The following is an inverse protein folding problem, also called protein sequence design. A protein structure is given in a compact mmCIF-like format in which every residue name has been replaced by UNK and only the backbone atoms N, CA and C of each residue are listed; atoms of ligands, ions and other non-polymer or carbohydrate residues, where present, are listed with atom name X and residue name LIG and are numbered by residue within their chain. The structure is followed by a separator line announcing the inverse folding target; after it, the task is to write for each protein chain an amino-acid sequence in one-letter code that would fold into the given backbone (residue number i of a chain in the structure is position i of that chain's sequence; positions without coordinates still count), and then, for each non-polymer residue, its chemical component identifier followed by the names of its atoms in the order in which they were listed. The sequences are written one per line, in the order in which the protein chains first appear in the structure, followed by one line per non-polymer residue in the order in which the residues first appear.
data_IF_682183432314
#
_entry.id   IF_682183432314
#
_cell.length_a   1.000
_cell.length_b   1.000
_cell.length_c   1.000
_cell.angle_alpha   90.00
_cell.angle_beta   90.00
_cell.angle_gamma   90.00
#
_symmetry.space_group_name_H-M   'P 1'
#
loop_
_entity.id
_entity.type
_entity.pdbx_description
1 polymer ?
#
# COMPACT_ATOMS: atom_id res chain seq x y z
N UNK A 1 -2.12 -18.04 14.01
CA UNK A 1 -3.58 -18.45 13.62
C UNK A 1 -3.24 -18.84 12.53
N UNK A 2 -3.84 -20.50 12.24
CA UNK A 2 -4.16 -20.89 10.95
C UNK A 2 -5.19 -20.41 10.34
N UNK A 3 -4.91 -20.19 9.37
CA UNK A 3 -5.60 -19.65 8.05
C UNK A 3 -6.37 -20.86 7.36
N UNK A 4 -7.88 -21.25 7.58
CA UNK A 4 -8.03 -22.05 6.55
C UNK A 4 -8.04 -21.87 4.59
N UNK A 5 -8.06 -20.58 4.29
CA UNK A 5 -8.03 -19.99 3.15
C UNK A 5 -7.12 -18.56 3.17
N UNK A 6 -6.13 -18.46 1.91
CA UNK A 6 -6.12 -17.02 2.02
C UNK A 6 -5.92 -16.09 0.55
N UNK A 7 -6.88 -14.90 0.83
CA UNK A 7 -7.16 -14.77 -0.58
C UNK A 7 -6.48 -13.48 -1.12
N UNK A 8 -5.61 -13.22 -1.93
CA UNK A 8 -4.53 -12.41 -1.74
C UNK A 8 -5.33 -11.48 -3.12
N UNK A 9 -5.79 -9.90 -2.06
CA UNK A 9 -6.08 -9.00 -3.44
C UNK A 9 -5.43 -8.07 -4.19
N UNK A 10 -5.99 -7.33 -5.41
CA UNK A 10 -5.46 -6.71 -6.25
C UNK A 10 -5.22 -5.60 -5.63
N UNK A 11 -4.07 -4.53 -6.05
CA UNK A 11 -3.57 -3.52 -5.83
C UNK A 11 -4.33 -2.22 -6.75
N UNK A 12 -5.27 -1.48 -5.59
CA UNK A 12 -5.53 -0.43 -6.55
C UNK A 12 -5.00 1.27 -6.54
N UNK A 13 -4.09 1.57 -4.99
CA UNK A 13 -3.71 2.59 -5.10
C UNK A 13 -2.28 3.31 -5.16
N UNK A 14 -1.57 1.77 -5.44
CA UNK A 14 0.10 1.87 -5.80
C UNK A 14 0.38 3.13 -6.97
N UNK A 15 -0.61 3.52 -7.71
CA UNK A 15 0.01 4.41 -8.71
C UNK A 15 -0.61 5.63 -8.67
N UNK A 16 -1.15 5.95 -7.48
CA UNK A 16 -1.58 7.55 -6.99
C UNK A 16 -0.52 7.72 -5.93
N UNK A 17 0.04 6.65 -4.98
CA UNK A 17 0.72 6.80 -4.16
C UNK A 17 2.44 7.10 -4.57
N UNK A 18 2.84 6.47 -5.91
CA UNK A 18 3.86 6.82 -6.70
C UNK A 18 3.78 8.50 -7.38
N UNK A 19 2.70 8.64 -8.23
CA UNK A 19 2.76 10.15 -8.07
C UNK A 19 2.74 11.10 -7.12
N UNK A 20 2.09 11.01 -5.83
CA UNK A 20 2.46 11.93 -5.10
C UNK A 20 4.02 11.81 -4.80
N UNK A 21 4.30 10.69 -4.12
CA UNK A 21 5.92 10.61 -4.13
C UNK A 21 6.86 11.06 -4.90
N UNK A 22 6.56 11.01 -6.06
CA UNK A 22 7.10 11.58 -7.54
C UNK A 22 7.64 13.00 -7.85
N UNK A 23 5.92 13.54 -6.91
CA UNK A 23 5.75 15.10 -6.93
C UNK A 23 6.50 15.68 -5.59
N UNK A 24 6.38 15.12 -4.67
CA UNK A 24 7.63 15.38 -3.38
C UNK A 24 8.78 15.29 -3.93
N UNK A 25 9.26 14.45 -4.66
CA UNK A 25 10.86 14.43 -4.40
C UNK A 25 11.03 15.29 -5.51
N UNK A 26 10.45 16.04 -6.73
CA UNK A 26 10.64 17.08 -7.63
C UNK A 26 10.55 18.05 -6.70
N UNK A 27 9.56 18.17 -5.94
CA UNK A 27 9.26 19.09 -5.24
C UNK A 27 10.21 19.73 -4.20
N UNK A 28 10.90 18.45 -3.34
CA UNK A 28 12.46 18.74 -3.11
C UNK A 28 13.89 19.02 -3.36
N UNK A 29 13.88 18.37 -4.59
CA UNK A 29 15.02 19.04 -5.85
C UNK A 29 14.82 20.69 -6.05
N UNK A 30 13.61 21.11 -6.41
CA UNK A 30 13.50 22.60 -6.49
C UNK A 30 13.69 23.66 -5.36
N UNK A 31 13.22 23.13 -4.30
CA UNK A 31 13.22 23.36 -2.95
C UNK A 31 15.02 23.59 -2.39
N UNK A 32 15.82 22.62 -2.44
CA UNK A 32 17.08 22.11 -2.44
C UNK A 32 18.06 23.11 -3.30
N UNK A 33 17.55 22.73 -4.37
CA UNK A 33 18.45 24.12 -5.18
C UNK A 33 18.39 25.42 -4.76
N UNK A 34 17.00 25.77 -4.82
CA UNK A 34 16.78 27.21 -4.68
C UNK A 34 17.49 27.75 -3.40
N UNK A 35 17.80 26.75 -2.52
CA UNK A 35 18.30 27.60 -1.28
C UNK A 35 19.51 27.41 -1.67
N UNK A 36 20.26 26.68 -2.28
CA UNK A 36 21.80 26.53 -2.84
C UNK A 36 22.15 27.31 -3.29
N UNK A 37 21.16 27.93 -4.52
CA UNK A 37 21.67 29.26 -5.13
C UNK A 37 21.51 30.66 -4.33
N UNK A 38 20.61 30.26 -3.45
CA UNK A 38 20.68 31.79 -2.75
C UNK A 38 21.48 32.27 -1.24
N UNK A 39 21.75 31.13 -0.81
CA UNK A 39 22.37 30.97 0.47
C UNK A 39 23.94 30.96 0.22
N UNK A 40 24.29 30.14 -0.82
CA UNK A 40 25.25 29.62 -0.92
C UNK A 40 25.37 27.62 -0.81
N UNK A 41 26.64 27.39 -0.97
CA UNK A 41 26.69 25.72 -0.98
C UNK A 41 26.86 25.37 0.52
N UNK A 42 25.92 24.32 0.68
CA UNK A 42 25.48 23.69 2.14
C UNK A 42 25.90 22.17 1.79
N UNK A 43 26.80 21.59 2.41
CA UNK A 43 27.00 20.45 1.92
C UNK A 43 26.44 19.02 2.22
N UNK A 44 25.35 20.17 3.31
CA UNK A 44 24.28 18.90 3.72
C UNK A 44 23.08 18.62 2.77
N UNK A 45 22.59 20.17 2.01
CA UNK A 45 21.79 19.86 0.96
C UNK A 45 22.12 19.32 -0.29
N UNK A 46 23.59 20.15 -0.59
CA UNK A 46 24.28 18.92 -1.95
C UNK A 46 23.67 17.49 -1.85
N UNK A 47 24.24 17.12 -0.20
CA UNK A 47 23.44 15.92 -0.22
C UNK A 47 22.36 15.44 -0.35
N UNK A 48 21.37 16.38 0.07
CA UNK A 48 20.29 16.01 -0.30
C UNK A 48 19.54 16.42 -1.55
N UNK A 49 19.98 16.82 -2.48
CA UNK A 49 20.60 16.93 -3.88
C UNK A 49 20.66 15.60 -4.71
N UNK A 50 21.34 15.15 -4.57
CA UNK A 50 21.82 13.86 -4.51
C UNK A 50 21.06 12.49 -4.56
N UNK A 51 20.59 12.89 -3.40
CA UNK A 51 20.00 11.42 -3.11
C UNK A 51 18.44 12.19 -3.49
N UNK A 52 18.39 13.00 -3.70
CA UNK A 52 17.24 13.06 -4.89
C UNK A 52 16.65 12.74 -5.98
N UNK A 53 18.13 12.98 -6.64
CA UNK A 53 18.88 12.91 -7.90
C UNK A 53 18.58 11.29 -8.31
N UNK A 54 19.52 10.35 -7.04
CA UNK A 54 19.44 9.08 -7.58
C UNK A 54 18.41 8.11 -7.26
N UNK A 55 17.53 9.13 -6.44
CA UNK A 55 15.94 8.52 -6.42
C UNK A 55 15.06 8.30 -7.28
N UNK A 56 15.03 9.35 -7.94
CA UNK A 56 13.94 10.03 -9.28
C UNK A 56 14.65 9.10 -10.31
N UNK A 57 16.19 9.04 -10.30
CA UNK A 57 16.85 8.26 -11.38
C UNK A 57 16.50 6.72 -11.75
N UNK A 58 16.79 6.11 -10.11
CA UNK A 58 16.60 4.56 -10.21
C UNK A 58 14.96 4.62 -10.26
N UNK A 59 13.97 5.19 -9.47
CA UNK A 59 12.60 4.90 -10.14
C UNK A 59 11.92 5.17 -11.29
N UNK A 60 12.27 5.73 -12.13
CA UNK A 60 12.47 6.31 -13.57
C UNK A 60 13.03 5.11 -14.30
N UNK A 61 13.88 4.40 -14.16
CA UNK A 61 14.24 3.69 -14.89
C UNK A 61 14.05 2.27 -14.43
N UNK A 62 13.31 1.54 -13.12
CA UNK A 62 12.41 0.79 -12.97
C UNK A 62 10.85 0.93 -13.73
N UNK A 63 10.77 2.02 -13.79
CA UNK A 63 9.09 2.28 -13.97
C UNK A 63 9.37 1.77 -16.06
N UNK A 64 10.32 2.12 -16.77
CA UNK A 64 10.88 2.17 -17.85
C UNK A 64 11.02 0.30 -17.79
N UNK A 65 11.43 -0.08 -17.04
CA UNK A 65 11.70 -1.79 -16.76
C UNK A 65 10.05 -2.16 -16.49
N UNK A 66 9.09 -1.64 -16.19
CA UNK A 66 7.64 -2.24 -15.61
C UNK A 66 7.81 -2.96 -14.59
N UNK A 67 9.24 -2.33 -13.97
CA UNK A 67 9.72 -2.75 -12.18
C UNK A 67 8.88 -2.18 -11.43
N UNK A 68 8.21 -2.67 -10.26
CA UNK A 68 7.50 -2.04 -8.95
C UNK A 68 8.63 -0.64 -8.86
N UNK A 69 8.21 0.60 -8.76
CA UNK A 69 9.26 1.32 -8.32
C UNK A 69 9.15 1.61 -6.81
N UNK A 70 9.87 2.06 -5.87
CA UNK A 70 10.23 1.92 -4.60
C UNK A 70 10.37 3.36 -4.04
N UNK A 71 9.77 4.51 -3.54
CA UNK A 71 9.99 5.43 -3.40
C UNK A 71 10.40 5.96 -1.83
N UNK A 72 9.96 4.72 -0.83
CA UNK A 72 9.73 4.97 0.62
C UNK A 72 11.34 5.13 0.80
N UNK A 73 12.16 4.56 0.74
CA UNK A 73 13.56 5.00 0.90
C UNK A 73 13.95 5.87 0.69
N UNK A 74 13.72 6.50 -0.87
CA UNK A 74 14.07 8.03 -1.41
C UNK A 74 13.51 8.93 -0.13
N UNK A 75 11.99 9.17 0.03
CA UNK A 75 11.10 9.79 0.73
C UNK A 75 12.14 9.87 2.22
N UNK A 76 12.09 8.60 2.89
CA UNK A 76 12.93 8.83 4.19
C UNK A 76 14.02 9.57 3.97
N UNK A 77 14.74 9.45 3.41
CA UNK A 77 15.86 10.11 2.81
C UNK A 77 16.02 11.50 3.04
N UNK A 78 15.40 11.86 2.08
CA UNK A 78 15.22 13.36 1.62
C UNK A 78 14.23 14.05 2.80
N UNK A 79 13.78 13.18 3.06
CA UNK A 79 13.13 13.68 4.82
C UNK A 79 13.79 14.03 5.73
N UNK A 80 14.60 13.61 5.90
CA UNK A 80 15.57 13.51 7.06
C UNK A 80 16.62 14.93 6.17
N UNK A 81 16.86 15.20 4.66
CA UNK A 81 17.37 16.25 4.35
C UNK A 81 16.45 17.69 4.66
N UNK A 82 15.05 17.62 4.71
CA UNK A 82 14.49 18.75 5.59
C UNK A 82 15.07 19.17 6.38
N UNK A 83 15.45 18.60 7.39
CA UNK A 83 16.29 19.03 9.12
C UNK A 83 16.72 20.25 8.45
N UNK A 84 18.06 19.99 7.24
CA UNK A 84 18.74 21.18 7.24
C UNK A 84 18.13 22.39 6.44
N UNK A 85 16.95 22.35 5.91
CA UNK A 85 16.51 23.58 6.24
C UNK A 85 15.77 24.35 7.02
N UNK A 86 16.22 25.98 6.11
CA UNK A 86 15.64 26.84 7.22
C UNK A 86 14.20 26.81 7.34
N UNK A 87 13.32 26.96 8.86
CA UNK A 87 11.97 27.39 8.61
C UNK A 87 11.27 26.38 8.15
N UNK A 88 11.74 25.61 7.51
CA UNK A 88 10.86 24.04 6.90
C UNK A 88 11.11 22.90 7.56
N UNK A 89 11.85 23.07 8.16
CA UNK A 89 12.24 21.43 9.06
C UNK A 89 11.06 20.45 9.30
N UNK A 90 9.90 20.99 9.51
CA UNK A 90 8.91 20.16 10.04
C UNK A 90 8.00 19.48 8.85
N UNK A 91 8.53 19.71 7.53
CA UNK A 91 8.48 18.94 6.74
C UNK A 91 8.81 17.27 6.52
N UNK A 92 9.63 17.26 7.36
CA UNK A 92 10.21 15.56 7.71
C UNK A 92 8.84 14.56 7.71
N UNK A 93 8.10 15.73 8.82
CA UNK A 93 7.02 14.96 9.26
C UNK A 93 5.99 14.31 7.70
N UNK A 94 5.87 15.04 7.12
CA UNK A 94 5.15 14.72 5.91
C UNK A 94 5.75 13.16 5.18
N UNK A 95 6.77 13.75 4.88
CA UNK A 95 7.59 12.84 4.16
C UNK A 95 7.86 11.23 4.50
N UNK A 96 7.89 11.53 6.16
CA UNK A 96 7.87 10.26 6.62
C UNK A 96 6.67 9.46 6.70
N UNK A 97 5.86 10.25 6.84
CA UNK A 97 4.20 9.91 6.59
C UNK A 97 4.12 9.45 5.54
N UNK A 98 4.00 10.21 4.11
CA UNK A 98 4.12 9.69 2.91
C UNK A 98 5.14 8.13 2.67
N UNK A 99 6.48 7.91 3.10
CA UNK A 99 6.92 6.89 3.10
C UNK A 99 6.37 5.65 3.88
N UNK A 100 5.57 5.93 4.25
CA UNK A 100 5.00 5.06 5.31
C UNK A 100 3.84 4.18 4.24
N UNK A 101 2.76 5.67 4.34
CA UNK A 101 1.75 5.27 2.88
C UNK A 101 2.09 4.46 1.80
N UNK A 102 3.46 4.70 1.36
CA UNK A 102 3.90 4.17 -0.17
C UNK A 102 4.11 2.71 0.57
N UNK A 103 4.85 2.54 1.41
CA UNK A 103 5.45 0.71 2.12
C UNK A 103 3.93 0.51 2.23
N UNK A 104 2.63 0.73 2.67
CA UNK A 104 1.69 0.22 3.00
C UNK A 104 0.74 0.40 1.79
N UNK A 105 0.62 0.71 0.90
CA UNK A 105 -0.08 0.79 -0.40
C UNK A 105 0.75 -0.28 -1.59
N UNK A 106 1.86 -0.69 -1.10
CA UNK A 106 2.65 -1.53 -2.00
C UNK A 106 3.11 -3.06 -1.51
N UNK A 107 1.63 -3.27 0.37
CA UNK A 107 2.04 -4.20 0.78
C UNK A 107 0.88 -5.44 0.27
N UNK A 108 0.86 -6.18 -0.14
CA UNK A 108 -0.39 -7.25 -0.79
C UNK A 108 -1.17 -6.97 0.59
N UNK A 109 -2.04 -6.92 0.05
CA UNK A 109 -3.59 -7.04 0.75
C UNK A 109 -4.29 -8.47 0.65
N UNK A 110 -4.20 -9.24 2.29
CA UNK A 110 -4.99 -10.56 1.85
C UNK A 110 -5.85 -10.53 3.09
N UNK A 111 -6.76 -11.37 2.74
CA UNK A 111 -7.64 -11.55 3.64
C UNK A 111 -7.51 -12.85 3.97
N UNK A 112 -7.75 -13.39 5.52
CA UNK A 112 -7.40 -14.77 5.82
C UNK A 112 -8.65 -15.37 6.45
N UNK A 113 -9.48 -16.63 5.95
CA UNK A 113 -10.28 -17.05 6.47
C UNK A 113 -9.89 -17.87 7.64
N UNK A 114 -10.92 -18.33 8.82
CA UNK A 114 -10.54 -19.05 9.77
C UNK A 114 -11.68 -19.20 10.49
N UNK A 115 -12.08 -20.47 11.05
CA UNK A 115 -12.94 -21.35 11.80
C UNK A 115 -14.06 -20.44 12.78
N UNK A 116 -13.39 -19.35 13.19
CA UNK A 116 -14.08 -18.37 14.38
C UNK A 116 -14.26 -16.88 13.39
N UNK A 117 -13.95 -16.61 11.84
CA UNK A 117 -14.43 -15.40 11.40
C UNK A 117 -13.11 -15.24 9.81
N UNK A 118 -13.34 -13.79 10.04
CA UNK A 118 -12.42 -13.58 8.47
C UNK A 118 -11.59 -12.42 8.87
N UNK A 119 -10.10 -11.98 8.68
CA UNK A 119 -9.01 -11.37 8.98
C UNK A 119 -8.80 -10.74 7.58
N UNK A 120 -8.80 -9.32 7.91
CA UNK A 120 -8.02 -8.16 6.71
C UNK A 120 -6.87 -7.83 7.06
N UNK A 121 -6.08 -8.94 6.51
CA UNK A 121 -4.23 -7.90 6.66
C UNK A 121 -4.24 -6.85 6.71
N UNK A 122 -4.65 -5.46 7.36
CA UNK A 122 -3.84 -4.19 6.78
C UNK A 122 -3.18 -3.39 8.10
N UNK A 123 -2.71 -2.35 7.46
CA UNK A 123 -2.34 -1.91 9.02
C UNK A 123 -2.50 -2.01 10.05
N UNK A 124 -4.03 -1.99 10.14
CA UNK A 124 -4.83 -2.24 11.30
C UNK A 124 -5.47 -3.47 10.78
N UNK A 125 -4.98 -4.62 11.53
CA UNK A 125 -5.49 -5.64 11.34
C UNK A 125 -7.38 -5.87 11.81
N UNK A 126 -8.24 -5.94 10.97
CA UNK A 126 -9.65 -5.88 10.84
C UNK A 126 -9.89 -7.10 11.10
N UNK A 127 -10.46 -7.55 12.29
CA UNK A 127 -11.48 -8.68 12.40
C UNK A 127 -12.74 -8.81 12.15
N UNK A 128 -13.69 -9.84 11.61
CA UNK A 128 -14.89 -9.96 11.53
C UNK A 128 -15.16 -10.98 11.65
N UNK A 129 -16.17 -11.74 12.82
CA UNK A 129 -16.41 -12.69 12.89
C UNK A 129 -17.51 -13.03 11.91
N UNK A 130 -17.44 -14.52 11.89
CA UNK A 130 -18.81 -15.02 10.82
C UNK A 130 -20.03 -14.45 10.87
N UNK A 131 -20.56 -14.31 12.45
CA UNK A 131 -21.76 -13.74 12.77
C UNK A 131 -22.30 -12.44 12.42
N UNK A 132 -21.42 -11.76 11.54
CA UNK A 132 -21.59 -10.34 10.84
C UNK A 132 -21.31 -9.86 9.82
N UNK A 133 -20.99 -11.26 9.41
CA UNK A 133 -21.42 -11.20 7.43
C UNK A 133 -22.53 -11.86 7.12
N UNK A 134 -23.47 -11.49 6.22
CA UNK A 134 -24.48 -12.24 5.16
C UNK A 134 -23.83 -12.98 4.18
N UNK A 135 -23.44 -12.61 3.67
CA UNK A 135 -22.46 -13.58 2.48
C UNK A 135 -21.36 -13.40 2.27
N UNK A 136 -20.52 -14.67 2.04
CA UNK A 136 -18.95 -14.52 1.65
C UNK A 136 -19.14 -15.25 -0.13
N UNK A 137 -18.76 -14.22 -0.93
CA UNK A 137 -18.19 -14.84 -2.55
C UNK A 137 -17.47 -14.73 -3.32
N UNK A 138 -17.08 -15.49 -3.76
CA UNK A 138 -15.58 -15.17 -4.69
C UNK A 138 -16.16 -15.76 -6.17
N UNK A 139 -16.11 -14.40 -7.17
CA UNK A 139 -16.77 -15.46 -8.20
C UNK A 139 -15.82 -14.14 -9.69
N UNK A 140 -15.57 -14.89 -10.39
CA UNK A 140 -15.08 -13.90 -11.49
C UNK A 140 -13.72 -13.62 -11.33
N UNK A 141 -12.69 -14.19 -9.96
CA UNK A 141 -11.88 -13.09 -9.50
C UNK A 141 -12.00 -11.99 -8.60
N UNK A 142 -13.47 -12.11 -8.28
CA UNK A 142 -14.06 -10.59 -7.18
C UNK A 142 -14.45 -11.42 -5.85
N UNK A 143 -13.86 -11.20 -5.24
CA UNK A 143 -14.02 -11.18 -3.39
C UNK A 143 -15.39 -10.37 -3.03
N UNK A 144 -16.42 -11.26 -2.85
CA UNK A 144 -17.67 -10.12 -2.09
C UNK A 144 -17.95 -10.28 -0.58
N UNK A 145 -17.39 -8.96 0.03
CA UNK A 145 -18.21 -9.58 1.34
C UNK A 145 -19.21 -9.00 1.65
N UNK A 146 -20.43 -9.30 2.16
CA UNK A 146 -21.38 -8.56 2.48
C UNK A 146 -22.19 -9.10 3.73
N UNK A 147 -22.26 -7.80 4.73
CA UNK A 147 -22.28 -7.61 6.12
C UNK A 147 -23.47 -7.17 6.07
N UNK A 148 -24.10 -7.38 7.60
CA UNK A 148 -25.32 -7.70 8.01
C UNK A 148 -25.84 -6.11 8.25
N UNK A 149 -25.18 -5.38 8.27
CA UNK A 149 -25.22 -3.65 8.46
C UNK A 149 -25.56 -3.27 7.35
N UNK A 150 -25.47 -3.83 5.73
CA UNK A 150 -25.99 -3.37 4.98
C UNK A 150 -24.22 -2.49 4.26
N UNK A 151 -23.04 -3.38 4.91
CA UNK A 151 -21.79 -2.41 4.18
C UNK A 151 -21.83 -3.43 3.24
N UNK A 152 -21.16 -3.41 1.94
CA UNK A 152 -20.29 -4.55 1.52
C UNK A 152 -18.97 -3.86 0.41
N UNK A 153 -18.03 -5.14 0.72
CA UNK A 153 -16.80 -4.73 0.51
C UNK A 153 -16.57 -5.76 -0.97
N UNK A 154 -16.07 -5.34 -1.62
CA UNK A 154 -15.66 -5.62 -3.46
C UNK A 154 -14.35 -5.65 -4.02
N UNK A 155 -13.77 -6.85 -3.65
CA UNK A 155 -12.31 -6.29 -4.66
C UNK A 155 -11.74 -7.41 -5.25
N UNK A 156 -11.38 -7.21 -6.08
CA UNK A 156 -10.56 -7.95 -7.46
C UNK A 156 -9.45 -9.07 -6.33
N UNK A 157 -9.27 -10.09 -6.84
CA UNK A 157 -8.27 -10.90 -6.39
C UNK A 157 -6.72 -11.10 -7.21
N UNK A 158 -6.00 -11.05 -7.13
CA UNK A 158 -4.42 -11.62 -7.85
C UNK A 158 -5.02 -13.23 -8.26
N UNK A 159 -5.36 -13.46 -9.70
CA UNK A 159 -5.69 -14.36 -10.40
C UNK A 159 -4.42 -15.43 -9.89
N UNK A 160 -4.19 -16.69 -9.07
CA UNK A 160 -3.38 -17.64 -9.15
C UNK A 160 -4.14 -18.82 -9.94
N UNK A 161 -3.23 -19.44 -10.59
CA UNK A 161 -2.93 -20.14 -12.12
C UNK A 161 -4.05 -21.26 -12.11
N UNK A 162 -4.91 -21.45 -11.25
CA UNK A 162 -6.49 -22.06 -11.50
C UNK A 162 -7.88 -21.55 -11.02
N UNK A 163 -8.40 -20.79 -11.35
CA UNK A 163 -9.75 -20.08 -10.23
C UNK A 163 -10.60 -20.96 -10.42
N UNK A 164 -10.89 -21.54 -11.18
CA UNK A 164 -12.68 -22.05 -11.18
C UNK A 164 -12.89 -23.26 -10.52
N UNK A 165 -11.68 -24.50 -10.12
CA UNK A 165 -12.44 -25.56 -9.07
C UNK A 165 -11.91 -24.99 -7.39
N UNK A 166 -11.17 -24.18 -7.46
CA UNK A 166 -10.51 -22.92 -6.13
C UNK A 166 -11.70 -22.15 -5.82
N UNK A 167 -12.90 -22.01 -6.50
CA UNK A 167 -13.73 -20.52 -6.18
C UNK A 167 -15.11 -21.43 -5.56
N UNK A 168 -15.16 -22.44 -6.51
CA UNK A 168 -16.69 -23.27 -5.92
C UNK A 168 -16.22 -24.28 -4.45
N UNK A 169 -15.12 -24.54 -3.64
CA UNK A 169 -14.50 -25.20 -3.24
C UNK A 169 -14.60 -23.92 -1.82
N UNK A 170 -13.50 -22.60 -2.40
CA UNK A 170 -13.75 -21.87 -1.42
C UNK A 170 -15.42 -21.50 -1.08
N UNK A 171 -16.37 -20.70 -1.79
CA UNK A 171 -17.63 -20.69 -1.35
C UNK A 171 -18.36 -21.98 -0.80
N UNK A 172 -18.60 -23.09 -0.86
CA UNK A 172 -19.00 -23.99 0.06
C UNK A 172 -18.48 -24.17 1.61
N UNK A 173 -17.17 -23.99 1.56
CA UNK A 173 -16.59 -23.20 3.00
C UNK A 173 -17.33 -22.72 3.31
N UNK A 174 -17.34 -21.15 2.87
CA UNK A 174 -17.78 -20.11 3.22
C UNK A 174 -19.36 -20.22 3.83
N UNK A 175 -20.06 -20.61 2.95
CA UNK A 175 -21.18 -21.08 3.24
C UNK A 175 -21.41 -21.96 4.07
N UNK A 176 -20.88 -23.01 4.21
CA UNK A 176 -20.47 -24.57 5.92
C UNK A 176 -20.74 -23.45 7.01
N UNK A 177 -19.30 -22.41 6.66
CA UNK A 177 -19.30 -21.42 8.54
C UNK A 177 -20.80 -20.45 8.21
N UNK A 178 -21.18 -19.79 7.58
CA UNK A 178 -22.05 -18.92 7.72
C UNK A 178 -23.46 -20.13 8.16
N UNK A 179 -23.75 -21.19 7.60
CA UNK A 179 -25.17 -22.04 8.15
C UNK A 179 -24.63 -22.42 9.28
N UNK A 180 -23.64 -23.11 10.02
CA UNK A 180 -23.35 -23.20 11.16
C UNK A 180 -24.11 -22.11 12.38
N UNK A 181 -23.95 -21.30 12.14
CA UNK A 181 -24.21 -19.98 13.08
C UNK A 181 -25.35 -19.09 12.85
N UNK A 182 -26.33 -19.50 12.01
CA UNK A 182 -27.94 -19.78 11.74
C UNK A 182 -28.87 -20.03 13.02
#
# INVERSE_FOLDING_TARGET
MHYDYVVTLKRENAHKTDLVSLLLLIFSLLAFSFVQIRNGLNLFLCSGLLIVLAGLLVNLRSAGKKKEMRFRYWLFATGICWIGMPYLQWLIIPFFFMAMMEAQAKYPLEIGFYSEGVVLNSLFNKKFPWSSLQSVILKDGLLTLDFINNKLIQKEVLDDDDPDAREDEFNDYCRSKLLILR
#
